data_IF_400908589713
#
_entry.id   IF_400908589713
#
_cell.length_a   1.000
_cell.length_b   1.000
_cell.length_c   1.000
_cell.angle_alpha   90.00
_cell.angle_beta   90.00
_cell.angle_gamma   90.00
#
_symmetry.space_group_name_H-M   'P 1'
#
loop_
_entity.id
_entity.type
_entity.pdbx_description
1 polymer ?
#
# COMPACT_ATOMS: atom_id res chain seq x y z
N UNK A 1 -10.92 8.66 -9.71
CA UNK A 1 -10.23 7.73 -8.71
C UNK A 1 -11.62 7.02 -7.99
N UNK A 2 -11.39 5.00 -7.58
CA UNK A 2 -12.62 5.31 -6.53
C UNK A 2 -12.29 4.47 -5.29
N UNK A 3 -13.22 4.65 -4.98
CA UNK A 3 -12.65 3.96 -2.95
C UNK A 3 -12.16 2.72 -3.00
N UNK A 4 -11.05 2.43 -2.73
CA UNK A 4 -10.48 1.38 -1.93
C UNK A 4 -10.61 0.28 -0.82
N UNK A 5 -11.84 0.98 -0.86
CA UNK A 5 -12.65 -0.02 0.88
C UNK A 5 -13.78 -0.97 0.29
N UNK A 6 -13.89 -1.08 -1.45
CA UNK A 6 -14.57 -2.42 -2.45
C UNK A 6 -13.78 -2.94 -2.83
N UNK A 7 -12.48 -3.04 -2.44
CA UNK A 7 -11.33 -3.82 -3.07
C UNK A 7 -11.16 -5.42 -2.80
N UNK A 8 -11.38 -6.46 -3.28
CA UNK A 8 -11.09 -7.48 -2.71
C UNK A 8 -9.84 -8.57 -3.04
N UNK A 9 -9.55 -9.47 -1.48
CA UNK A 9 -8.16 -10.16 -2.25
C UNK A 9 -8.49 -10.64 -3.18
N UNK A 10 -7.98 -11.19 -4.09
CA UNK A 10 -7.98 -12.52 -5.72
C UNK A 10 -8.47 -10.90 -6.96
N UNK A 11 -8.85 -9.69 -6.92
CA UNK A 11 -9.46 -9.08 -7.57
C UNK A 11 -8.50 -8.51 -8.59
N UNK A 12 -8.35 -8.51 -9.92
CA UNK A 12 -7.42 -8.41 -10.82
C UNK A 12 -7.43 -6.22 -10.90
N UNK A 13 -6.01 -5.95 -11.12
CA UNK A 13 -6.02 -4.74 -10.86
C UNK A 13 -4.38 -5.00 -11.74
N UNK A 14 -3.79 -3.51 -12.43
CA UNK A 14 -3.12 -3.05 -13.47
C UNK A 14 -2.23 -2.40 -12.72
N UNK A 15 -1.06 -1.82 -12.63
CA UNK A 15 -0.07 -0.78 -12.19
C UNK A 15 0.30 -0.20 -13.48
N UNK A 16 0.73 1.02 -13.68
CA UNK A 16 0.95 1.50 -14.77
C UNK A 16 2.30 2.36 -13.95
N UNK A 17 3.70 2.54 -14.98
CA UNK A 17 4.63 3.07 -14.59
C UNK A 17 5.88 3.13 -15.67
N UNK A 18 6.87 3.63 -15.03
CA UNK A 18 7.75 3.36 -16.22
C UNK A 18 9.21 3.10 -15.36
N UNK A 19 9.21 1.99 -15.73
CA UNK A 19 10.08 0.84 -15.44
C UNK A 19 11.28 0.91 -16.27
N UNK A 20 12.53 1.50 -15.81
CA UNK A 20 13.84 1.80 -16.94
C UNK A 20 13.63 3.33 -17.81
N UNK A 21 12.67 4.14 -17.34
CA UNK A 21 12.43 5.25 -17.84
C UNK A 21 12.43 5.15 -19.23
N UNK A 22 11.83 3.88 -20.26
CA UNK A 22 11.49 3.86 -21.26
C UNK A 22 9.85 3.77 -21.57
N UNK A 23 9.43 4.60 -22.20
CA UNK A 23 7.95 4.78 -22.34
C UNK A 23 6.81 3.82 -22.05
N UNK A 24 6.53 4.18 -20.69
CA UNK A 24 5.10 3.85 -20.21
C UNK A 24 4.87 2.46 -20.56
N UNK A 25 5.13 1.55 -19.12
CA UNK A 25 5.00 0.15 -19.05
C UNK A 25 3.96 -0.15 -18.01
N UNK A 26 3.28 -1.42 -18.27
CA UNK A 26 1.89 -1.76 -18.06
C UNK A 26 2.09 -2.88 -17.14
N UNK A 27 2.26 -3.54 -16.43
CA UNK A 27 1.63 -4.60 -15.33
C UNK A 27 0.60 -5.11 -14.61
N UNK A 28 0.22 -6.90 -14.42
CA UNK A 28 -1.14 -6.74 -14.53
C UNK A 28 -1.07 -7.82 -13.45
N UNK A 29 -1.56 -8.06 -12.54
CA UNK A 29 -1.15 -9.20 -11.44
C UNK A 29 -3.00 -8.93 -10.60
N UNK A 30 -3.07 -9.21 -9.18
CA UNK A 30 -3.96 -9.59 -8.32
C UNK A 30 -3.83 -8.70 -6.84
N UNK A 31 -5.08 -8.29 -6.28
CA UNK A 31 -4.55 -7.78 -4.66
C UNK A 31 -4.14 -9.25 -4.15
N UNK A 32 -3.64 -9.27 -3.53
CA UNK A 32 -2.87 -10.49 -2.81
C UNK A 32 -3.63 -10.28 -1.15
N UNK A 33 -3.73 -9.07 -1.06
CA UNK A 33 -3.53 -9.04 0.93
C UNK A 33 -3.88 -7.33 0.34
N UNK A 34 -5.44 -7.23 1.29
CA UNK A 34 -5.61 -5.96 2.16
C UNK A 34 -5.39 -5.70 3.88
N UNK A 35 -5.25 -4.27 4.54
CA UNK A 35 -5.42 -3.96 5.56
C UNK A 35 -3.94 -4.57 6.37
N UNK A 36 -2.75 -4.85 5.69
CA UNK A 36 -1.54 -4.48 6.37
C UNK A 36 -1.08 -3.05 6.77
N UNK A 37 -0.45 -3.55 7.48
CA UNK A 37 0.57 -2.66 8.52
C UNK A 37 1.89 -2.92 7.55
N UNK A 38 2.87 -1.47 7.18
CA UNK A 38 4.01 -1.62 6.60
C UNK A 38 5.00 -1.02 7.45
N UNK A 39 5.35 -1.53 7.95
CA UNK A 39 6.60 -0.85 9.01
C UNK A 39 7.92 0.06 8.35
N UNK A 40 8.59 1.06 8.88
CA UNK A 40 9.32 1.74 7.92
C UNK A 40 10.13 1.59 9.00
N UNK A 41 11.79 2.41 8.21
CA UNK A 41 12.92 1.96 9.39
C UNK A 41 12.59 3.65 10.22
N UNK A 42 12.04 4.89 9.40
CA UNK A 42 11.28 6.13 10.37
C UNK A 42 10.76 5.87 11.55
N UNK A 43 10.45 4.37 11.98
CA UNK A 43 9.61 3.82 13.30
C UNK A 43 7.90 4.08 12.85
N UNK A 44 7.84 4.87 11.67
CA UNK A 44 6.09 4.92 11.49
C UNK A 44 5.77 3.59 10.91
N UNK A 45 4.81 3.62 10.67
CA UNK A 45 3.78 2.17 9.87
C UNK A 45 3.15 2.87 9.20
N UNK A 46 2.90 2.42 7.83
CA UNK A 46 2.18 2.89 6.95
C UNK A 46 1.06 1.83 6.97
N UNK A 47 0.00 2.09 7.41
CA UNK A 47 -1.58 1.25 7.90
C UNK A 47 -2.04 1.22 6.40
N UNK A 48 -3.05 -0.38 6.47
CA UNK A 48 -3.90 -0.32 5.57
C UNK A 48 -3.44 -0.25 4.02
N UNK A 49 -2.19 -0.77 3.74
CA UNK A 49 -1.02 -0.91 2.41
C UNK A 49 -2.39 -2.06 1.49
N UNK A 50 -2.52 -2.02 0.32
CA UNK A 50 -2.65 -3.15 -0.37
C UNK A 50 -1.80 -3.80 -0.77
N UNK A 51 -1.59 -5.26 -0.80
CA UNK A 51 -0.25 -5.45 -1.18
C UNK A 51 -0.58 -6.38 -2.56
N UNK A 52 -0.01 -6.50 -3.63
CA UNK A 52 -0.54 -6.71 -5.28
C UNK A 52 0.73 -7.50 -5.74
N UNK A 53 0.53 -8.64 -6.90
CA UNK A 53 1.76 -9.08 -7.16
C UNK A 53 2.29 -8.17 -8.46
N UNK A 54 1.57 -7.27 -9.36
CA UNK A 54 1.92 -6.34 -10.28
C UNK A 54 2.83 -5.31 -9.98
N UNK A 55 2.82 -4.93 -8.58
CA UNK A 55 4.77 -3.81 -8.38
C UNK A 55 5.63 -4.21 -9.11
N UNK A 56 6.48 -3.44 -9.68
CA UNK A 56 7.87 -3.62 -9.81
C UNK A 56 8.56 -2.56 -9.95
N UNK A 57 9.63 -2.36 -9.82
CA UNK A 57 10.56 -1.11 -9.65
C UNK A 57 10.67 -0.38 -11.07
N UNK A 58 10.19 1.19 -10.59
CA UNK A 58 9.74 1.51 -12.01
C UNK A 58 8.24 2.20 -11.54
N UNK A 59 7.39 1.29 -11.19
CA UNK A 59 6.11 1.24 -11.24
C UNK A 59 5.51 2.29 -9.82
N UNK A 60 6.26 2.24 -9.02
CA UNK A 60 6.31 3.25 -7.75
C UNK A 60 6.16 4.66 -8.39
N UNK A 61 4.86 5.63 -7.67
CA UNK A 61 4.22 6.67 -8.29
C UNK A 61 3.33 6.78 -9.01
N UNK A 62 3.27 5.53 -9.47
CA UNK A 62 2.25 5.38 -10.70
C UNK A 62 0.97 4.55 -10.27
N UNK A 63 -0.23 5.00 -10.60
CA UNK A 63 -1.85 4.23 -10.23
C UNK A 63 -1.49 2.79 -10.46
N UNK A 64 -1.92 2.06 -9.41
CA UNK A 64 -2.66 0.82 -9.48
C UNK A 64 -4.24 1.04 -9.75
N UNK A 65 -4.65 0.33 -10.79
CA UNK A 65 -5.93 0.22 -11.75
C UNK A 65 -6.90 -0.85 -11.64
N UNK A 66 -8.34 -0.44 -11.01
CA UNK A 66 -9.07 -2.02 -11.36
C UNK A 66 -9.43 -1.96 -12.62
N UNK A 67 -10.25 -3.06 -13.02
CA UNK A 67 -10.45 -3.31 -14.60
C UNK A 67 -11.42 -2.59 -14.96
N UNK A 68 -12.13 -1.32 -14.00
CA UNK A 68 -12.73 -0.43 -15.03
C UNK A 68 -11.91 0.89 -15.03
N UNK A 69 -11.15 0.89 -15.10
CA UNK A 69 -10.21 1.82 -15.50
C UNK A 69 -9.83 2.75 -13.73
N UNK A 70 -10.57 2.35 -13.03
CA UNK A 70 -10.19 3.40 -11.71
C UNK A 70 -8.72 3.53 -11.10
N UNK A 71 -8.57 4.51 -10.06
CA UNK A 71 -7.13 4.27 -9.41
C UNK A 71 -7.97 3.73 -7.96
N UNK A 72 -7.69 2.71 -7.62
CA UNK A 72 -7.92 2.25 -6.36
C UNK A 72 -6.32 2.24 -5.55
N UNK A 73 -5.34 2.88 -5.85
CA UNK A 73 -4.16 2.93 -5.24
C UNK A 73 -2.69 3.75 -5.87
N UNK A 74 -1.81 4.03 -5.26
CA UNK A 74 -1.01 4.48 -5.71
C UNK A 74 0.50 3.57 -5.22
N UNK A 75 1.26 3.35 -6.30
CA UNK A 75 2.19 2.07 -5.97
C UNK A 75 3.73 2.75 -4.96
N UNK A 76 3.80 2.11 -4.29
CA UNK A 76 4.52 3.22 -3.02
C UNK A 76 6.47 2.25 -3.17
N UNK A 77 6.40 0.88 -2.72
CA UNK A 77 7.51 0.36 -2.74
C UNK A 77 6.84 -1.18 -2.97
N UNK A 78 8.31 -2.31 -3.03
CA UNK A 78 7.93 -3.65 -3.16
C UNK A 78 9.07 -3.98 -1.96
N UNK A 79 8.93 -4.85 -1.21
CA UNK A 79 9.22 -5.49 -0.17
C UNK A 79 10.77 -6.33 -0.64
N UNK A 80 11.79 -5.59 -0.99
CA UNK A 80 12.97 -6.71 -1.21
C UNK A 80 14.31 -6.41 -0.47
N UNK A 81 14.92 -7.67 0.33
CA UNK A 81 16.24 -7.64 0.66
C UNK A 81 17.41 -7.47 -0.30
N UNK A 82 16.76 -7.74 -1.54
CA UNK A 82 17.80 -7.56 -2.45
C UNK A 82 17.61 -6.67 -3.54
N UNK A 83 16.58 -5.61 -3.74
CA UNK A 83 16.37 -4.46 -4.67
C UNK A 83 15.10 -5.85 -5.94
N UNK A 84 15.22 -6.68 -6.06
CA UNK A 84 14.77 -7.52 -7.04
C UNK A 84 12.87 -7.82 -6.36
N UNK A 85 11.60 -8.21 -7.31
CA UNK A 85 11.00 -8.45 -7.18
C UNK A 85 10.64 -9.72 -6.97
N UNK A 86 10.36 -10.06 -5.68
CA UNK A 86 9.57 -11.60 -4.88
C UNK A 86 8.62 -11.89 -5.45
N UNK A 87 7.53 -11.12 -5.64
CA UNK A 87 6.32 -11.37 -6.21
C UNK A 87 5.47 -10.21 -5.24
N UNK A 88 5.90 -9.37 -4.07
CA UNK A 88 4.97 -8.58 -2.96
C UNK A 88 5.45 -7.07 -3.02
N UNK A 89 4.67 -6.49 -4.21
CA UNK A 89 4.39 -5.03 -4.12
C UNK A 89 3.02 -4.61 -3.26
N UNK A 90 3.97 -3.21 -2.92
CA UNK A 90 2.63 -2.40 -2.32
C UNK A 90 2.26 -0.99 -2.81
N UNK A 91 0.54 -0.58 -2.68
CA UNK A 91 0.22 0.88 -2.97
C UNK A 91 -0.32 1.16 -1.97
N UNK A 92 -0.22 2.31 -1.55
CA UNK A 92 -1.14 3.23 -0.81
C UNK A 92 -2.45 3.28 -1.25
N UNK A 93 -3.68 2.87 -0.58
CA UNK A 93 -5.12 2.98 -1.10
C UNK A 93 -5.55 4.39 -1.21
N UNK A 94 -6.28 4.13 -2.56
CA UNK A 94 -7.12 5.64 -3.08
C UNK A 94 -7.31 6.86 -1.83
N UNK A 95 -8.28 5.69 -0.73
CA UNK A 95 -8.84 5.93 0.42
C UNK A 95 -7.57 7.19 1.01
N UNK A 96 -7.22 6.69 1.40
CA UNK A 96 -5.66 7.24 2.38
C UNK A 96 -5.52 8.64 1.32
N UNK A 97 -5.22 8.20 -0.13
CA UNK A 97 -4.66 9.56 -0.92
C UNK A 97 -5.52 10.46 -0.92
N UNK A 98 -6.74 10.46 -1.40
CA UNK A 98 -7.69 11.24 -1.20
C UNK A 98 -8.15 12.15 0.04
N UNK A 99 -7.76 11.46 1.25
CA UNK A 99 -7.62 12.28 2.68
C UNK A 99 -6.50 13.04 2.81
N UNK A 100 -5.31 12.38 2.57
CA UNK A 100 -3.89 13.05 2.58
C UNK A 100 -3.56 14.30 1.67
N UNK A 101 -3.45 13.87 0.03
CA UNK A 101 -3.07 14.86 -0.38
C UNK A 101 -3.52 15.98 -0.41
N UNK A 102 -5.06 16.82 -0.05
CA UNK A 102 -5.47 17.92 -0.19
C UNK A 102 -4.76 18.58 0.68
N UNK A 103 -4.58 18.02 1.92
CA UNK A 103 -3.56 18.81 2.98
C UNK A 103 -2.14 18.60 3.02
N UNK A 104 -1.74 18.01 2.63
CA UNK A 104 -0.07 18.31 1.67
C UNK A 104 -0.22 19.30 1.16
N UNK A 105 -1.00 19.56 -0.21
CA UNK A 105 -0.91 20.73 -1.49
C UNK A 105 -1.57 22.10 -0.52
N UNK A 106 -1.89 21.99 0.51
CA UNK A 106 -2.27 23.19 1.14
C UNK A 106 -1.49 23.57 2.48
N UNK A 107 -0.69 22.77 2.89
CA UNK A 107 -0.24 23.00 4.09
C UNK A 107 0.98 22.57 3.79
N UNK A 108 1.40 21.91 3.37
CA UNK A 108 3.30 21.32 2.82
C UNK A 108 3.66 19.93 4.05
N UNK A 109 2.45 19.57 4.63
CA UNK A 109 2.69 18.25 5.72
C UNK A 109 1.33 18.08 6.11
N UNK A 110 1.52 16.95 6.79
CA UNK A 110 0.52 16.29 7.48
C UNK A 110 0.60 15.84 9.07
N UNK A 111 0.03 16.29 9.83
CA UNK A 111 0.12 16.06 11.39
C UNK A 111 -0.46 14.98 11.47
N UNK A 112 -0.26 14.01 12.05
CA UNK A 112 -0.55 12.58 12.57
C UNK A 112 -0.61 13.18 14.18
N UNK A 113 -2.22 12.54 14.41
CA UNK A 113 -2.95 12.91 16.13
C UNK A 113 -2.47 11.71 16.58
N UNK A 114 -1.41 11.75 17.86
CA UNK A 114 -1.31 10.48 18.38
C UNK A 114 -1.97 10.42 20.05
N UNK A 115 -2.32 9.52 20.03
CA UNK A 115 -3.31 9.22 21.60
C UNK A 115 -2.19 8.96 22.52
N UNK A 116 -0.91 8.50 22.55
CA UNK A 116 0.11 8.30 23.52
C UNK A 116 0.02 6.80 23.78
N UNK A 117 -0.83 5.80 23.57
CA UNK A 117 -0.94 4.17 24.04
C UNK A 117 -0.44 3.76 22.74
N UNK A 118 0.59 2.45 23.83
CA UNK A 118 1.04 1.57 23.40
C UNK A 118 0.34 -0.08 23.70
N UNK A 119 0.41 -1.11 22.82
CA UNK A 119 0.05 -2.45 23.56
C UNK A 119 0.47 -3.76 21.82
N UNK A 120 -0.31 -4.38 22.65
CA UNK A 120 0.39 -5.82 21.78
C UNK A 120 -1.15 -6.07 21.26
N UNK A 121 -0.32 -7.26 20.19
CA UNK A 121 -1.74 -7.86 19.80
C UNK A 121 -1.97 -9.03 20.70
N UNK A 122 -2.89 -9.82 20.98
CA UNK A 122 -3.46 -10.79 22.00
C UNK A 122 -3.42 -12.42 20.78
N UNK A 123 -2.43 -12.52 21.23
CA UNK A 123 -2.45 -14.14 20.99
C UNK A 123 -3.18 -15.44 21.47
N UNK A 124 -3.19 -16.88 20.94
CA UNK A 124 -3.39 -17.52 21.80
C UNK A 124 -2.69 -17.81 22.88
N UNK A 125 -1.54 -17.49 22.87
CA UNK A 125 -0.10 -17.87 23.86
C UNK A 125 -0.44 -17.10 25.28
N UNK A 126 -0.52 -16.22 24.94
CA UNK A 126 -0.89 -14.80 25.84
C UNK A 126 -1.94 -15.82 27.13
N UNK A 127 -3.27 -16.72 26.25
CA UNK A 127 -4.73 -17.08 27.23
C UNK A 127 -3.77 -18.36 28.16
N UNK A 128 -2.44 -18.92 27.87
CA UNK A 128 -1.34 -20.31 28.82
C UNK A 128 -0.74 -19.41 29.90
N UNK A 129 -0.30 -18.52 29.59
CA UNK A 129 0.61 -17.55 31.03
C UNK A 129 -0.30 -17.38 32.61
N UNK A 130 -1.23 -16.95 32.08
CA UNK A 130 -1.98 -16.55 33.09
C UNK A 130 -3.66 -17.25 33.67
N UNK A 131 -3.09 -18.62 33.56
CA UNK A 131 -3.92 -19.44 33.73
C UNK A 131 -3.27 -19.82 35.13
#
# INVERSE_FOLDING_TARGET
MASSSELKVGQQVVAIGNPFGLSGSMTSGIVSQIGRLLPQESGYSIPNVIQTSCNKPGNSGGPLLNMNGDVVGINTAIQSATGEFTGVGFAIPSDTVMKVAPILIRDGGVRHPWIGISGVDIDYDWQRLEG
#
